data_IF_970660267818
#
_entry.id   IF_970660267818
#
_cell.length_a   1.000
_cell.length_b   1.000
_cell.length_c   1.000
_cell.angle_alpha   90.00
_cell.angle_beta   90.00
_cell.angle_gamma   90.00
#
_symmetry.space_group_name_H-M   'P 1'
#
loop_
_entity.id
_entity.type
_entity.pdbx_description
1 polymer ?
#
# COMPACT_ATOMS: atom_id res chain seq x y z
N UNK A 1 19.61 17.18 -3.53
CA UNK A 1 19.08 16.92 -2.14
C UNK A 1 20.43 16.26 -1.20
N UNK A 2 20.34 17.12 0.27
CA UNK A 2 21.97 16.85 0.71
C UNK A 2 21.82 15.38 1.23
N UNK A 3 22.26 14.67 1.63
CA UNK A 3 22.29 13.11 2.20
C UNK A 3 21.85 13.45 3.79
N UNK A 4 21.65 14.04 4.31
CA UNK A 4 20.80 14.30 5.55
C UNK A 4 19.10 14.13 5.18
N UNK A 5 18.82 15.21 4.04
CA UNK A 5 17.76 15.41 3.69
C UNK A 5 17.13 13.59 3.09
N UNK A 6 17.60 12.73 2.26
CA UNK A 6 17.18 11.63 2.13
C UNK A 6 17.33 10.77 3.11
N UNK A 7 18.09 10.91 4.09
CA UNK A 7 18.18 9.55 5.29
C UNK A 7 16.81 9.86 5.76
N UNK A 8 16.68 11.57 5.85
CA UNK A 8 14.79 11.26 6.27
C UNK A 8 14.08 10.52 6.03
N UNK A 9 13.83 10.83 4.62
CA UNK A 9 12.58 11.03 3.56
C UNK A 9 12.69 9.36 3.94
N UNK A 10 13.74 8.88 4.01
CA UNK A 10 14.14 7.28 3.92
C UNK A 10 13.48 6.19 5.26
N UNK A 11 13.89 7.21 6.16
CA UNK A 11 13.35 6.72 7.85
C UNK A 11 11.55 6.95 8.34
N UNK A 12 11.31 8.05 7.19
CA UNK A 12 9.93 8.19 7.88
C UNK A 12 8.68 7.43 6.57
N UNK A 13 9.20 7.56 5.18
CA UNK A 13 8.47 5.95 4.88
C UNK A 13 8.95 4.58 6.05
N UNK A 14 9.96 4.66 6.62
CA UNK A 14 9.99 3.32 6.64
C UNK A 14 9.22 2.92 7.89
N UNK A 15 8.96 3.99 9.06
CA UNK A 15 7.95 4.11 9.98
C UNK A 15 6.61 3.90 9.51
N UNK A 16 6.21 4.66 8.67
CA UNK A 16 4.47 4.88 8.57
C UNK A 16 4.63 3.52 7.98
N UNK A 17 5.64 2.89 6.82
CA UNK A 17 5.59 1.06 6.40
C UNK A 17 5.60 0.36 7.51
N UNK A 18 5.88 0.35 8.24
CA UNK A 18 6.12 -0.50 8.99
C UNK A 18 4.77 -0.37 10.31
N UNK A 19 4.69 0.63 10.02
CA UNK A 19 2.99 0.92 10.74
C UNK A 19 2.01 0.42 10.31
N UNK A 20 2.20 0.71 9.01
CA UNK A 20 1.28 -0.41 8.27
C UNK A 20 1.16 -1.74 8.16
N UNK A 21 2.08 -2.57 7.92
CA UNK A 21 2.32 -3.61 8.29
C UNK A 21 1.70 -4.34 9.43
N UNK A 22 2.31 -3.60 10.64
CA UNK A 22 1.85 -4.28 11.94
C UNK A 22 0.49 -4.24 11.84
N UNK A 23 -0.45 -3.01 11.75
CA UNK A 23 -2.19 -3.30 11.61
C UNK A 23 -2.60 -3.71 10.82
N UNK A 24 -1.67 -4.23 9.43
CA UNK A 24 -2.40 -5.09 8.27
C UNK A 24 -2.11 -6.61 9.27
N UNK A 25 -1.54 -6.89 9.56
CA UNK A 25 -1.14 -8.43 9.99
C UNK A 25 -1.85 -8.93 11.51
N UNK A 26 -2.50 -7.32 12.13
CA UNK A 26 -3.35 -7.80 12.85
C UNK A 26 -5.01 -7.54 12.60
N UNK A 27 -5.23 -7.39 10.91
CA UNK A 27 -6.86 -7.15 11.03
C UNK A 27 -7.84 -8.22 11.44
N UNK A 28 -7.49 -9.20 11.97
CA UNK A 28 -8.45 -10.25 12.32
C UNK A 28 -8.57 -9.42 13.67
N UNK A 29 -8.07 -9.17 14.13
CA UNK A 29 -9.05 -8.40 15.38
C UNK A 29 -9.23 -6.82 15.33
N UNK A 30 -9.13 -6.28 14.41
CA UNK A 30 -10.05 -5.13 14.00
C UNK A 30 -11.90 -5.24 13.47
N UNK A 31 -12.56 -4.60 13.77
CA UNK A 31 -13.65 -4.50 12.72
C UNK A 31 -13.82 -3.91 11.34
N UNK A 32 -14.47 -3.89 10.18
CA UNK A 32 -14.31 -3.37 8.94
C UNK A 32 -14.28 -2.27 8.95
N UNK A 33 -15.06 -1.58 9.64
CA UNK A 33 -15.13 0.03 9.61
C UNK A 33 -14.07 0.89 10.63
N UNK A 34 -13.22 0.06 11.50
CA UNK A 34 -11.40 0.73 11.85
C UNK A 34 -10.94 0.20 10.94
N UNK A 35 -10.98 -0.49 9.88
CA UNK A 35 -10.12 -0.69 9.04
C UNK A 35 -10.00 0.01 8.06
N UNK A 36 -11.30 0.15 7.65
CA UNK A 36 -11.84 1.83 6.64
C UNK A 36 -11.15 3.31 6.71
N UNK A 37 -11.51 3.05 8.17
CA UNK A 37 -11.42 4.43 8.47
C UNK A 37 -9.46 4.53 8.91
N UNK A 38 -8.65 3.38 9.30
CA UNK A 38 -7.69 3.36 9.48
C UNK A 38 -6.89 3.44 8.10
N UNK A 39 -6.97 3.05 7.25
CA UNK A 39 -6.63 3.09 5.54
C UNK A 39 -6.36 4.29 5.38
N UNK A 40 -8.27 4.85 4.98
CA UNK A 40 -8.47 6.51 4.77
C UNK A 40 -7.34 7.09 5.53
N UNK A 41 -6.83 7.19 6.46
CA UNK A 41 -5.72 8.36 7.08
C UNK A 41 -4.32 7.87 6.37
N UNK A 42 -3.88 6.31 6.55
CA UNK A 42 -2.87 6.10 6.34
C UNK A 42 -2.47 6.08 5.00
N UNK A 43 -2.90 5.69 3.69
CA UNK A 43 -2.87 5.85 2.42
C UNK A 43 -2.62 7.19 2.15
N UNK A 44 -3.23 8.62 2.21
CA UNK A 44 -2.37 9.53 1.87
C UNK A 44 -1.05 10.19 2.09
N UNK A 45 -0.76 9.50 3.30
CA UNK A 45 0.50 9.69 3.92
C UNK A 45 1.66 8.42 3.62
N UNK A 46 1.21 7.40 3.57
CA UNK A 46 2.12 6.36 2.57
C UNK A 46 2.16 6.68 1.10
N UNK A 47 1.16 7.12 0.41
CA UNK A 47 1.73 8.12 -0.91
C UNK A 47 2.24 9.28 -1.24
N UNK A 48 2.32 9.86 -0.17
CA UNK A 48 3.38 11.33 0.36
C UNK A 48 4.87 10.91 0.35
N UNK A 49 4.48 9.81 1.56
CA UNK A 49 6.18 9.53 1.93
C UNK A 49 6.75 8.67 0.28
N UNK A 50 6.10 7.71 -0.37
CA UNK A 50 6.33 7.33 -1.28
C UNK A 50 7.28 7.98 -2.20
N UNK A 51 6.49 8.99 -2.73
CA UNK A 51 6.96 9.92 -3.91
C UNK A 51 8.14 10.72 -3.57
N UNK A 52 8.66 10.83 -1.96
CA UNK A 52 9.52 11.61 -1.55
C UNK A 52 10.66 10.46 -1.44
N UNK A 53 10.65 9.69 -1.96
CA UNK A 53 12.19 8.27 -1.63
C UNK A 53 13.02 8.98 -3.12
N UNK A 54 14.50 8.77 -2.64
CA UNK A 54 15.66 9.28 -2.90
C UNK A 54 15.43 8.47 -4.56
N UNK A 55 16.41 8.54 -5.47
CA UNK A 55 17.35 7.56 -6.32
C UNK A 55 18.54 7.75 -5.98
N UNK A 56 18.87 6.48 -5.61
CA UNK A 56 19.50 5.59 -5.41
C UNK A 56 19.98 4.16 -6.66
N UNK A 57 21.66 4.46 -6.64
CA UNK A 57 22.31 3.80 -8.00
C UNK A 57 22.82 2.33 -6.62
N UNK A 58 22.16 1.34 -7.74
CA UNK A 58 22.18 -0.44 -6.89
C UNK A 58 23.79 -0.36 -7.17
N UNK A 59 24.57 -1.31 -6.34
CA UNK A 59 25.90 -1.31 -6.13
C UNK A 59 26.37 -2.94 -6.56
N UNK A 60 25.26 -3.42 -5.72
CA UNK A 60 25.42 -5.20 -4.89
C UNK A 60 24.00 -5.51 -5.84
N UNK A 61 23.17 -5.65 -6.61
CA UNK A 61 21.91 -6.40 -6.90
C UNK A 61 21.84 -7.80 -6.19
N UNK A 62 22.77 -8.51 -5.78
CA UNK A 62 23.06 -9.79 -5.03
C UNK A 62 22.42 -9.61 -3.58
N UNK A 63 22.19 -8.46 -3.02
CA UNK A 63 21.92 -8.06 -1.96
C UNK A 63 20.30 -7.89 -1.72
N UNK A 64 19.55 -8.97 -1.91
CA UNK A 64 18.27 -8.87 -2.15
C UNK A 64 17.75 -9.69 -1.78
N UNK A 65 16.78 -9.71 -0.65
CA UNK A 65 15.79 -10.88 -0.21
C UNK A 65 14.12 -10.47 -0.23
N UNK A 66 13.34 -10.90 -0.23
CA UNK A 66 12.26 -10.96 0.36
C UNK A 66 11.64 -11.75 1.46
N UNK A 67 10.78 -10.86 2.23
CA UNK A 67 10.11 -12.02 3.31
C UNK A 67 8.91 -12.42 2.90
N UNK A 68 7.92 -12.21 1.99
CA UNK A 68 6.69 -12.23 2.16
C UNK A 68 6.68 -13.44 1.09
N UNK A 69 5.76 -14.88 2.11
CA UNK A 69 5.71 -15.66 1.53
C UNK A 69 4.18 -15.95 0.79
N UNK A 70 4.45 -16.35 -0.49
CA UNK A 70 2.80 -16.87 -1.34
C UNK A 70 1.64 -17.48 -0.18
N UNK A 71 1.80 -17.86 1.19
CA UNK A 71 0.80 -18.72 2.44
C UNK A 71 0.79 -17.14 3.35
N UNK A 72 1.32 -16.41 3.53
CA UNK A 72 1.24 -15.27 3.82
C UNK A 72 0.60 -14.20 3.63
N UNK A 73 0.99 -13.73 2.60
CA UNK A 73 0.08 -13.38 0.84
C UNK A 73 -1.42 -13.61 1.26
N UNK A 74 -1.74 -15.28 1.38
CA UNK A 74 -3.08 -15.63 1.24
C UNK A 74 -3.87 -15.63 2.25
N UNK A 75 -3.32 -15.94 3.62
CA UNK A 75 -3.61 -15.60 4.96
C UNK A 75 -4.37 -13.93 4.95
N UNK A 76 -3.19 -12.71 4.48
CA UNK A 76 -3.55 -11.90 5.30
C UNK A 76 -4.67 -11.64 3.79
N UNK A 77 -4.99 -11.83 2.70
CA UNK A 77 -5.76 -11.80 1.53
C UNK A 77 -7.33 -11.92 1.91
N UNK A 78 -7.13 -13.29 2.79
CA UNK A 78 -8.47 -14.30 3.04
C UNK A 78 -9.05 -13.47 4.09
N UNK A 79 -8.14 -12.78 5.06
CA UNK A 79 -9.14 -12.15 6.30
C UNK A 79 -9.19 -11.12 5.98
N UNK A 80 -8.60 -10.33 5.11
CA UNK A 80 -9.32 -8.66 4.61
C UNK A 80 -10.64 -9.06 3.38
N UNK A 81 -10.65 -10.05 2.30
CA UNK A 81 -11.67 -10.33 2.15
C UNK A 81 -13.01 -10.72 3.02
N UNK A 82 -12.90 -11.53 3.72
CA UNK A 82 -13.86 -12.16 4.82
C UNK A 82 -14.61 -11.41 5.13
N UNK A 83 -13.66 -9.89 5.73
CA UNK A 83 -14.11 -9.01 6.62
C UNK A 83 -14.84 -7.50 5.71
N UNK A 84 -14.14 -7.38 4.56
CA UNK A 84 -15.26 -6.77 3.50
C UNK A 84 -16.06 -6.73 2.78
N UNK A 85 -16.51 -8.41 2.45
CA UNK A 85 -17.58 -9.18 2.28
C UNK A 85 -18.23 -8.46 0.70
N UNK A 86 -19.30 -8.48 0.64
CA UNK A 86 -19.54 -7.76 -1.06
C UNK A 86 -18.73 -6.05 -1.27
N UNK A 87 -18.14 -5.40 -0.17
CA UNK A 87 -17.90 -4.25 -0.47
C UNK A 87 -16.27 -4.29 -0.71
N UNK A 88 -15.67 -5.42 -0.91
CA UNK A 88 -14.44 -5.80 -1.28
C UNK A 88 -14.15 -5.54 -2.63
N UNK A 89 -15.15 -5.71 -3.61
CA UNK A 89 -15.18 -5.28 -4.85
C UNK A 89 -15.58 -3.36 -5.23
N UNK A 90 -14.71 -3.24 -6.31
CA UNK A 90 -14.90 -1.83 -6.71
C UNK A 90 -13.85 -1.33 -8.25
N UNK A 91 -14.68 -0.85 -9.08
CA UNK A 91 -14.74 -1.02 -10.51
C UNK A 91 -13.62 0.69 -10.57
N UNK A 92 -12.55 0.19 -11.51
CA UNK A 92 -12.15 1.23 -11.77
C UNK A 92 -11.27 1.18 -13.21
N UNK A 93 -11.24 2.21 -14.49
CA UNK A 93 -10.61 2.50 -15.46
C UNK A 93 -9.09 1.96 -15.26
N UNK A 94 -8.33 1.07 -15.85
CA UNK A 94 -7.03 1.08 -15.81
C UNK A 94 -6.02 1.73 -16.55
N UNK A 95 -5.68 2.67 -16.44
CA UNK A 95 -4.97 3.59 -17.35
C UNK A 95 -3.29 3.26 -17.71
N UNK A 96 -3.30 1.92 -17.64
CA UNK A 96 -1.75 1.46 -17.82
C UNK A 96 -1.66 0.40 -18.92
N UNK A 97 -3.34 0.24 -19.11
CA UNK A 97 -3.37 -0.96 -20.60
C UNK A 97 -3.85 0.01 -21.58
N UNK A 98 -3.37 -0.41 -22.54
CA UNK A 98 -3.53 0.60 -23.71
C UNK A 98 -4.47 0.48 -24.75
N UNK A 99 -5.84 -0.25 -24.00
CA UNK A 99 -7.34 -0.40 -23.75
C UNK A 99 -8.31 0.45 -22.86
N UNK A 100 -8.12 1.40 -23.36
CA UNK A 100 -8.09 2.98 -22.42
C UNK A 100 -9.90 3.05 -21.78
N UNK A 101 -10.30 1.74 -22.51
CA UNK A 101 -12.22 1.98 -22.19
C UNK A 101 -13.04 0.54 -21.34
N UNK A 102 -11.91 0.04 -21.10
CA UNK A 102 -12.58 -0.95 -19.97
C UNK A 102 -12.44 -1.04 -18.71
N UNK A 103 -13.73 -1.17 -18.20
CA UNK A 103 -13.76 -1.26 -16.68
C UNK A 103 -13.21 -2.25 -16.28
N UNK A 104 -12.28 -2.15 -15.17
CA UNK A 104 -11.59 -3.20 -14.76
C UNK A 104 -12.26 -3.46 -13.21
N UNK A 105 -12.17 -4.68 -12.63
CA UNK A 105 -12.35 -5.33 -11.36
C UNK A 105 -11.39 -5.20 -10.75
N UNK A 106 -11.84 -4.37 -9.22
CA UNK A 106 -10.72 -4.11 -8.13
C UNK A 106 -11.05 -5.30 -6.94
N UNK A 107 -10.22 -5.56 -6.21
CA UNK A 107 -10.32 -6.14 -4.81
C UNK A 107 -9.55 -5.34 -3.50
N UNK A 108 -10.39 -4.43 -2.94
CA UNK A 108 -9.41 -3.66 -1.65
C UNK A 108 -9.03 -4.81 -0.52
N UNK A 109 -9.37 -6.29 -0.61
CA UNK A 109 -8.35 -7.28 0.25
C UNK A 109 -6.99 -7.35 -0.75
N UNK A 110 -7.21 -7.58 -2.11
CA UNK A 110 -6.01 -7.85 -3.18
C UNK A 110 -5.04 -6.67 -3.10
N UNK A 111 -5.52 -5.27 -3.16
CA UNK A 111 -5.00 -4.20 -2.88
C UNK A 111 -4.07 -3.80 -1.88
N UNK A 112 -4.89 -3.65 -1.06
CA UNK A 112 -4.36 -3.38 0.64
C UNK A 112 -2.93 -5.09 0.70
N UNK A 113 -3.34 -6.22 0.74
CA UNK A 113 -2.52 -7.32 0.64
C UNK A 113 -1.40 -7.13 -0.28
N UNK A 114 -1.30 -6.19 -1.46
CA UNK A 114 -0.08 -5.83 -2.82
C UNK A 114 0.49 -5.19 -1.95
N UNK A 115 0.18 -4.00 -1.42
CA UNK A 115 0.52 -3.04 -0.80
C UNK A 115 1.90 -3.65 0.44
N UNK A 116 1.40 -4.44 1.32
CA UNK A 116 1.57 -4.58 2.66
C UNK A 116 2.51 -5.76 1.68
N UNK A 117 2.91 -6.61 1.11
CA UNK A 117 3.77 -7.63 0.62
C UNK A 117 5.09 -6.31 0.24
N UNK A 118 4.53 -5.37 -0.69
CA UNK A 118 5.93 -4.51 -0.78
C UNK A 118 6.16 -3.78 0.18
N UNK A 119 5.27 -3.60 1.05
CA UNK A 119 6.01 -2.43 2.12
C UNK A 119 6.99 -3.53 2.94
N UNK A 120 6.49 -4.39 3.26
CA UNK A 120 6.93 -5.20 3.91
C UNK A 120 8.15 -5.70 3.93
N UNK A 121 8.34 -6.61 2.72
CA UNK A 121 9.43 -6.76 1.54
C UNK A 121 10.79 -5.27 1.89
N UNK A 122 10.26 -4.24 1.96
CA UNK A 122 11.33 -2.98 2.10
C UNK A 122 11.50 -2.66 3.63
N UNK A 123 10.64 -3.01 4.72
CA UNK A 123 11.13 -2.79 6.09
C UNK A 123 12.34 -4.38 6.48
N UNK A 124 11.53 -5.53 5.86
CA UNK A 124 12.53 -6.67 5.91
C UNK A 124 13.57 -6.61 5.45
N UNK A 125 14.35 -6.00 4.45
CA UNK A 125 15.14 -5.69 3.50
C UNK A 125 16.28 -4.14 4.51
N UNK A 126 15.52 -3.60 4.14
CA UNK A 126 16.37 -2.50 5.19
C UNK A 126 16.81 -2.90 6.67
N UNK A 127 15.47 -3.76 7.09
CA UNK A 127 16.47 -4.11 8.84
C UNK A 127 17.72 -5.07 8.68
N UNK A 128 18.14 -5.49 7.48
CA UNK A 128 19.75 -6.49 7.52
C UNK A 128 20.54 -5.09 7.89
N UNK A 129 19.99 -4.16 7.11
CA UNK A 129 21.11 -2.97 7.77
C UNK A 129 22.74 -2.91 7.53
N UNK A 130 22.95 -3.25 6.41
CA UNK A 130 24.16 -3.34 5.30
C UNK A 130 24.32 -2.19 4.43
N UNK A 131 24.94 -1.40 4.02
CA UNK A 131 24.75 -0.46 3.16
C UNK A 131 23.97 -0.75 1.36
N UNK A 132 24.45 -1.94 1.18
CA UNK A 132 23.79 -2.65 -0.11
C UNK A 132 22.30 -2.73 0.48
N UNK A 133 21.78 -3.70 1.43
CA UNK A 133 20.29 -4.23 1.42
C UNK A 133 19.70 -2.80 1.89
N UNK A 134 20.01 -1.52 2.13
CA UNK A 134 19.03 -0.77 2.71
C UNK A 134 18.87 0.05 0.65
N UNK A 135 20.29 0.47 0.56
CA UNK A 135 19.95 0.91 -1.32
C UNK A 135 19.12 0.21 -1.77
N UNK A 136 19.12 -1.55 -2.09
CA UNK A 136 18.54 -1.95 -3.03
C UNK A 136 17.30 -2.23 -2.06
N UNK A 137 16.59 -2.20 -0.84
CA UNK A 137 15.76 -1.86 -0.08
C UNK A 137 14.65 -0.29 -0.66
N UNK A 138 15.61 0.57 -1.03
CA UNK A 138 15.25 1.81 -1.20
C UNK A 138 14.56 1.76 -2.69
N UNK A 139 15.60 1.69 -3.90
CA UNK A 139 15.46 1.30 -5.11
C UNK A 139 14.30 0.36 -5.63
N UNK A 140 14.16 -0.36 -5.01
CA UNK A 140 12.79 -1.59 -5.19
C UNK A 140 11.63 -1.07 -4.65
N UNK A 141 11.65 -0.20 -3.11
CA UNK A 141 10.88 0.33 -3.51
C UNK A 141 10.16 1.44 -3.65
N UNK A 142 10.54 2.19 -4.28
CA UNK A 142 10.48 3.36 -5.21
C UNK A 142 9.97 2.71 -6.38
N UNK A 143 10.79 2.25 -7.10
CA UNK A 143 10.15 1.39 -8.44
C UNK A 143 8.71 0.85 -8.17
N UNK A 144 8.57 -0.11 -7.34
CA UNK A 144 7.49 -0.83 -6.79
C UNK A 144 6.39 0.74 -6.77
N UNK A 145 6.42 1.84 -6.14
CA UNK A 145 5.64 3.07 -5.73
C UNK A 145 5.42 3.43 -7.11
N UNK A 146 6.15 3.57 -7.92
CA UNK A 146 6.11 4.06 -9.18
C UNK A 146 5.47 3.52 -10.25
N UNK A 147 5.76 2.16 -10.27
CA UNK A 147 4.47 1.00 -10.83
C UNK A 147 3.47 0.16 -10.68
N UNK A 148 3.21 0.12 -9.06
CA UNK A 148 2.24 -0.54 -8.47
C UNK A 148 1.52 -0.26 -7.32
N UNK A 149 2.35 0.12 -5.95
CA UNK A 149 1.60 0.31 -4.92
C UNK A 149 0.78 1.50 -4.64
N UNK A 150 1.94 2.59 -5.55
CA UNK A 150 1.32 3.93 -5.28
C UNK A 150 -0.08 3.89 -6.53
N UNK A 151 -0.22 3.48 -7.46
CA UNK A 151 -1.61 3.61 -8.20
C UNK A 151 -2.62 2.61 -7.04
N UNK A 152 -2.31 1.46 -6.58
CA UNK A 152 -3.14 0.63 -5.49
C UNK A 152 -3.70 1.64 -4.41
N UNK A 153 -2.69 2.76 -3.79
CA UNK A 153 -3.40 3.67 -2.91
C UNK A 153 -4.23 4.37 -3.28
N UNK A 154 -3.96 4.90 -4.54
CA UNK A 154 -4.79 5.76 -5.29
C UNK A 154 -6.44 5.73 -5.61
N UNK A 155 -6.13 3.88 -5.84
CA UNK A 155 -7.68 3.38 -6.30
C UNK A 155 -8.32 3.29 -5.29
N UNK A 156 -6.98 2.48 -4.21
CA UNK A 156 -8.44 2.39 -2.67
C UNK A 156 -8.79 3.97 -1.94
N UNK A 157 -8.30 4.93 -2.01
CA UNK A 157 -8.58 6.10 -1.53
C UNK A 157 -9.75 6.49 -2.01
N UNK A 158 -10.20 6.20 -3.78
CA UNK A 158 -11.44 6.53 -4.00
C UNK A 158 -12.76 6.11 -3.45
N UNK A 159 -12.11 4.71 -3.09
CA UNK A 159 -13.38 3.83 -3.14
C UNK A 159 -13.38 3.68 -1.34
N UNK A 160 -12.50 3.73 -0.45
CA UNK A 160 -12.90 3.79 0.74
C UNK A 160 -13.41 5.37 1.22
N UNK A 161 -12.92 6.24 0.46
CA UNK A 161 -13.84 7.43 0.79
C UNK A 161 -15.20 7.46 0.52
N UNK A 162 -15.17 6.86 0.01
CA UNK A 162 -17.10 6.55 -0.70
C UNK A 162 -17.41 5.73 0.14
N UNK A 163 -16.86 4.46 0.53
CA UNK A 163 -17.48 3.58 1.56
C UNK A 163 -17.73 4.12 2.97
N UNK A 164 -16.69 5.32 3.66
CA UNK A 164 -16.95 5.86 5.05
C UNK A 164 -17.73 6.82 4.99
N UNK A 165 -18.34 7.44 3.74
CA UNK A 165 -18.93 8.70 3.79
C UNK A 165 -20.62 8.78 3.26
N UNK A 166 -20.45 7.44 2.37
CA UNK A 166 -21.88 7.57 1.68
C UNK A 166 -23.16 7.41 2.65
N UNK A 167 -23.26 7.58 3.64
CA UNK A 167 -24.22 7.63 4.48
C UNK A 167 -24.82 9.13 4.88
N UNK A 168 -23.76 9.73 5.15
CA UNK A 168 -23.61 10.73 4.76
C UNK A 168 -24.76 11.89 3.58
N UNK A 169 -24.01 11.05 2.40
CA UNK A 169 -24.48 11.83 1.51
C UNK A 169 -25.71 11.14 1.26
N UNK A 170 -26.21 10.29 1.61
CA UNK A 170 -27.65 9.83 1.43
C UNK A 170 -28.75 10.90 2.60
N UNK A 171 -28.37 11.04 3.78
CA UNK A 171 -28.90 11.87 4.32
C UNK A 171 -29.24 13.53 3.91
N UNK A 172 -27.99 13.63 3.23
CA UNK A 172 -28.18 15.27 2.69
C UNK A 172 -28.82 15.18 1.19
N UNK A 173 -28.77 13.99 0.21
CA UNK A 173 -29.34 13.80 -0.72
C UNK A 173 -30.25 12.71 -0.91
N UNK A 174 -31.26 12.25 -0.36
CA UNK A 174 -32.00 11.10 0.12
C UNK A 174 -32.65 10.92 -1.70
N UNK A 175 -32.36 11.06 -2.83
CA UNK A 175 -33.45 11.49 -4.17
C UNK A 175 -32.22 10.90 -5.15
N UNK A 176 -30.45 10.74 -4.48
CA UNK A 176 -29.21 10.30 -5.50
C UNK A 176 -29.01 8.74 -4.90
#
# INVERSE_FOLDING_TARGET
>A
MDAISQKKQIVELLTVANEYCMFIEKAYDYPKEDILQYVQRIAPLLYLKGSMLPELEVQNPEAYERYVTAEVWENIFNELRNKFGREDIFWFIDETTFHDDEITKGSMAEHLTDIYQDLKDFVFLYSKNTSDSIINAVVECRKLYEGNWGYKLTRLQKHIHHLVYRDQLHDEYPDL
#
